data_IF_842943899528
#
_entry.id   IF_842943899528
#
_cell.length_a   1.000
_cell.length_b   1.000
_cell.length_c   1.000
_cell.angle_alpha   90.00
_cell.angle_beta   90.00
_cell.angle_gamma   90.00
#
_symmetry.space_group_name_H-M   'P 1'
#
loop_
_entity.id
_entity.type
_entity.pdbx_description
1 polymer ?
#
# COMPACT_ATOMS: atom_id res chain seq x y z
N UNK A 1 6.58 -8.33 -8.67
CA UNK A 1 8.07 -7.69 -8.76
C UNK A 1 8.41 -8.03 -9.94
N UNK A 2 9.28 -8.78 -9.87
CA UNK A 2 9.57 -9.28 -11.72
C UNK A 2 8.80 -9.63 -12.87
N UNK A 3 7.43 -10.46 -12.69
CA UNK A 3 6.63 -10.17 -13.56
C UNK A 3 6.16 -9.05 -13.96
N UNK A 4 5.55 -8.35 -12.80
CA UNK A 4 5.33 -6.87 -12.84
C UNK A 4 6.43 -6.04 -13.99
N UNK A 5 7.45 -5.84 -13.57
CA UNK A 5 8.31 -5.15 -14.09
C UNK A 5 8.67 -5.69 -15.73
N UNK A 6 8.29 -7.03 -16.25
CA UNK A 6 8.59 -7.51 -17.39
C UNK A 6 7.13 -6.61 -18.33
N UNK A 7 6.16 -6.72 -17.29
CA UNK A 7 4.92 -6.20 -17.93
C UNK A 7 4.78 -4.67 -18.52
N UNK A 8 5.31 -3.67 -17.22
CA UNK A 8 6.10 -2.36 -17.82
C UNK A 8 6.59 -2.27 -18.87
N UNK A 9 7.70 -3.01 -19.18
CA UNK A 9 9.04 -2.97 -19.90
C UNK A 9 7.91 -3.14 -21.40
N UNK A 10 7.03 -3.98 -21.18
CA UNK A 10 6.51 -4.28 -22.54
C UNK A 10 5.75 -3.69 -22.82
N UNK A 11 5.31 -2.82 -21.98
CA UNK A 11 3.69 -1.51 -22.04
C UNK A 11 4.45 -0.70 -22.70
N UNK A 12 5.61 -0.36 -22.05
CA UNK A 12 6.69 0.77 -22.44
C UNK A 12 6.19 1.85 -21.35
N UNK A 13 5.66 1.28 -20.82
CA UNK A 13 5.49 2.42 -19.46
C UNK A 13 6.11 3.23 -18.79
N UNK A 14 6.30 4.49 -18.24
CA UNK A 14 7.23 5.57 -17.91
C UNK A 14 7.00 5.78 -16.63
N UNK A 15 5.69 5.47 -16.05
CA UNK A 15 4.83 5.87 -14.65
C UNK A 15 4.16 5.02 -14.18
N UNK A 16 4.64 4.11 -12.94
CA UNK A 16 3.57 3.04 -12.23
C UNK A 16 3.28 3.53 -10.90
N UNK A 17 1.84 3.27 -11.23
CA UNK A 17 1.16 3.17 -9.31
C UNK A 17 0.77 2.19 -9.32
N UNK A 18 1.24 1.76 -7.84
CA UNK A 18 0.73 0.96 -7.35
C UNK A 18 0.09 0.95 -5.93
N UNK A 19 -0.54 0.11 -4.98
CA UNK A 19 -1.08 0.36 -3.71
C UNK A 19 -0.24 0.56 -2.44
N UNK A 20 -0.35 1.31 -1.96
CA UNK A 20 0.68 1.49 -0.06
C UNK A 20 0.74 -0.18 0.49
N UNK A 21 -0.37 -0.56 1.03
CA UNK A 21 -0.41 -1.89 1.27
C UNK A 21 -1.30 -2.65 1.03
N UNK A 22 -0.97 -4.37 0.69
CA UNK A 22 -1.73 -5.22 0.39
C UNK A 22 -2.73 -5.55 1.82
N UNK A 23 -4.40 -5.59 1.74
CA UNK A 23 -4.95 -5.77 2.93
C UNK A 23 -4.91 -7.41 3.61
N UNK A 24 -4.64 -8.20 2.17
CA UNK A 24 -4.77 -9.62 2.40
C UNK A 24 -3.35 -9.88 3.77
N UNK A 25 -2.42 -9.79 2.98
CA UNK A 25 -0.73 -10.46 2.95
C UNK A 25 -0.26 -9.09 4.42
N UNK A 26 -0.49 -8.00 4.45
CA UNK A 26 0.08 -7.21 4.73
C UNK A 26 1.39 -6.22 4.36
N UNK A 27 1.35 -6.45 3.42
CA UNK A 27 2.83 -6.88 2.91
C UNK A 27 2.84 -4.86 1.60
N UNK A 28 4.28 -4.10 1.89
CA UNK A 28 4.27 -3.11 1.40
C UNK A 28 5.47 -3.12 0.50
N UNK A 29 5.90 -4.51 0.15
CA UNK A 29 6.98 -4.77 -0.75
C UNK A 29 6.97 -4.52 -2.53
N UNK A 30 5.74 -4.81 -2.91
CA UNK A 30 5.48 -4.57 -4.24
C UNK A 30 6.06 -3.48 -4.91
N UNK A 31 6.01 -2.16 -4.23
CA UNK A 31 5.82 -1.13 -5.41
C UNK A 31 7.80 -1.10 -5.22
N UNK A 32 8.19 -1.26 -3.91
CA UNK A 32 10.33 -0.95 -3.97
C UNK A 32 10.55 -1.73 -4.79
N UNK A 33 10.37 -3.18 -4.68
CA UNK A 33 10.80 -4.36 -5.18
C UNK A 33 10.74 -4.24 -6.75
N UNK A 34 9.21 -3.53 -6.65
CA UNK A 34 9.49 -3.37 -8.80
C UNK A 34 10.38 -2.31 -9.09
N UNK A 35 10.61 -1.31 -8.15
CA UNK A 35 11.60 -0.29 -8.53
C UNK A 35 12.75 -0.34 -9.16
N UNK A 36 13.60 -1.25 -7.56
CA UNK A 36 14.67 -1.50 -7.85
C UNK A 36 14.54 -2.47 -9.15
N UNK A 37 14.08 -3.72 -9.62
CA UNK A 37 14.19 -4.39 -10.70
C UNK A 37 14.19 -3.73 -11.87
N UNK A 38 13.67 -2.70 -11.81
CA UNK A 38 13.55 -1.45 -13.22
C UNK A 38 14.62 -0.59 -13.02
N UNK A 39 15.16 -0.17 -11.70
CA UNK A 39 16.28 0.44 -11.69
C UNK A 39 15.59 2.03 -11.71
N UNK A 40 14.33 2.36 -11.36
CA UNK A 40 13.82 3.65 -11.25
C UNK A 40 13.63 3.97 -9.80
N UNK A 41 13.49 5.56 -9.62
CA UNK A 41 12.70 5.83 -8.51
C UNK A 41 11.67 5.51 -8.03
N UNK A 42 11.46 5.73 -6.82
CA UNK A 42 10.27 5.01 -6.02
C UNK A 42 10.11 5.68 -4.94
N UNK A 43 8.93 6.18 -4.85
CA UNK A 43 8.08 7.35 -3.49
C UNK A 43 7.12 6.21 -3.05
N UNK A 44 7.12 5.81 -1.91
CA UNK A 44 6.48 5.40 -0.81
C UNK A 44 5.40 6.07 -0.70
N UNK A 45 4.45 5.56 0.49
CA UNK A 45 3.01 6.72 0.94
C UNK A 45 3.21 7.69 0.31
N UNK A 46 2.73 7.74 -0.95
CA UNK A 46 2.64 9.57 -1.69
C UNK A 46 0.54 9.82 -0.73
N UNK A 47 1.25 11.18 -0.65
CA UNK A 47 -0.78 11.31 -0.42
C UNK A 47 -1.24 12.86 -1.03
N UNK A 48 0.62 13.29 -1.74
CA UNK A 48 0.39 14.53 -3.18
C UNK A 48 0.89 14.05 -4.15
N UNK A 49 0.70 14.38 -5.28
CA UNK A 49 1.33 14.17 -6.79
C UNK A 49 0.45 15.34 -7.62
N UNK A 50 2.38 16.12 -8.09
CA UNK A 50 1.81 16.85 -9.13
C UNK A 50 3.41 16.40 -10.28
N UNK A 51 2.33 15.80 -11.36
CA UNK A 51 3.33 15.50 -12.28
C UNK A 51 3.75 16.80 -13.75
N UNK A 52 4.95 16.70 -14.01
CA UNK A 52 5.43 17.69 -14.86
C UNK A 52 6.05 16.47 -15.96
N UNK A 53 6.61 17.15 -17.64
CA UNK A 53 7.21 15.98 -18.56
C UNK A 53 8.21 15.45 -17.90
N UNK A 54 9.08 15.24 -17.04
CA UNK A 54 10.08 15.16 -16.72
C UNK A 54 10.22 15.01 -15.10
N UNK A 55 9.42 14.60 -14.34
CA UNK A 55 9.72 14.73 -12.96
C UNK A 55 8.30 14.29 -11.84
N UNK A 56 8.29 14.25 -11.07
CA UNK A 56 7.42 14.34 -10.00
C UNK A 56 7.19 14.97 -8.69
N UNK A 57 6.62 15.68 -8.96
CA UNK A 57 6.82 16.71 -7.06
C UNK A 57 5.68 15.81 -6.38
N UNK A 58 5.98 15.59 -5.46
CA UNK A 58 5.48 14.34 -4.84
C UNK A 58 5.35 14.52 -3.17
N UNK A 59 4.29 14.49 -2.06
CA UNK A 59 3.96 14.77 -0.89
C UNK A 59 3.97 13.22 -0.65
N UNK A 60 4.39 13.04 0.60
CA UNK A 60 4.42 11.16 1.47
C UNK A 60 4.50 11.41 2.43
N UNK A 61 3.86 10.91 3.25
CA UNK A 61 4.16 10.84 4.85
C UNK A 61 5.03 9.88 5.63
N UNK A 62 5.75 9.84 6.39
CA UNK A 62 6.90 9.71 7.17
C UNK A 62 6.58 9.95 8.72
N UNK A 63 7.04 8.77 9.68
CA UNK A 63 6.81 8.86 10.73
C UNK A 63 6.83 10.13 11.91
N UNK A 64 7.53 11.25 11.08
CA UNK A 64 7.94 12.82 11.45
C UNK A 64 7.02 13.59 10.75
N UNK A 65 5.85 13.76 10.21
CA UNK A 65 5.74 14.41 9.31
C UNK A 65 4.70 14.05 7.96
N UNK A 66 5.08 14.74 7.02
CA UNK A 66 4.80 14.72 5.62
C UNK A 66 6.10 15.55 4.99
N UNK A 67 6.85 14.96 4.14
CA UNK A 67 7.69 15.00 2.73
C UNK A 67 7.56 15.81 1.91
N UNK A 68 8.04 16.57 1.08
CA UNK A 68 8.14 16.71 0.05
C UNK A 68 9.42 16.59 -0.69
N UNK A 69 9.08 15.56 -2.12
CA UNK A 69 10.36 15.58 -2.92
C UNK A 69 10.41 15.51 -4.24
N UNK A 70 11.00 15.70 -4.71
CA UNK A 70 10.93 15.69 -6.65
C UNK A 70 11.89 14.44 -6.72
N UNK A 71 10.96 13.71 -7.79
CA UNK A 71 11.90 12.52 -8.35
C UNK A 71 11.72 12.75 -10.36
N UNK A 72 12.84 12.23 -10.99
CA UNK A 72 13.09 12.19 -12.41
C UNK A 72 11.82 11.09 -12.82
N UNK A 73 11.27 11.24 -13.91
CA UNK A 73 10.20 9.73 -14.65
C UNK A 73 11.71 9.36 -15.48
N UNK A 74 11.62 7.88 -16.07
CA UNK A 74 10.55 6.87 -15.05
C UNK A 74 10.29 6.56 -13.74
N UNK A 75 9.06 6.46 -12.92
CA UNK A 75 9.21 6.36 -11.57
C UNK A 75 7.95 5.34 -11.32
N UNK A 76 7.91 4.05 -10.25
CA UNK A 76 7.35 4.31 -9.25
C UNK A 76 7.03 5.10 -7.74
N UNK A 77 5.14 5.05 -8.12
CA UNK A 77 4.86 5.64 -7.02
C UNK A 77 3.82 4.85 -5.97
N UNK A 78 3.68 4.17 -5.15
CA UNK A 78 3.08 3.75 -4.05
C UNK A 78 1.93 5.06 -3.59
N UNK A 79 0.55 4.31 -3.81
CA UNK A 79 -0.14 5.30 -3.23
C UNK A 79 -0.78 5.05 -2.22
N UNK A 80 -1.20 6.51 -1.09
CA UNK A 80 -1.54 6.19 0.14
C UNK A 80 -3.59 6.58 0.26
N UNK A 81 -3.87 5.98 1.00
CA UNK A 81 -5.36 6.70 0.89
C UNK A 81 -5.18 8.40 1.20
N UNK A 82 -6.20 8.68 0.31
CA UNK A 82 -5.50 10.40 0.74
C UNK A 82 -5.48 11.19 -0.58
N UNK A 83 -4.79 10.42 -1.31
CA UNK A 83 -3.91 11.16 -2.63
C UNK A 83 -5.18 11.43 -3.52
N UNK A 84 -6.23 10.58 -3.69
CA UNK A 84 -7.57 10.87 -4.40
C UNK A 84 -8.25 10.23 -3.77
N UNK A 85 -10.09 10.95 -4.17
CA UNK A 85 -11.04 10.24 -3.71
C UNK A 85 -11.34 9.48 -5.35
N UNK A 86 -11.65 8.13 -5.60
CA UNK A 86 -11.85 7.31 -6.32
C UNK A 86 -13.42 7.49 -6.59
N UNK A 87 -13.61 7.92 -8.11
CA UNK A 87 -14.71 7.97 -8.64
C UNK A 87 -15.74 6.85 -8.52
N UNK A 88 -17.21 7.28 -8.08
CA UNK A 88 -18.02 5.66 -8.72
C UNK A 88 -17.72 5.24 -9.91
N UNK A 89 -17.96 4.08 -10.64
CA UNK A 89 -18.30 3.71 -11.93
C UNK A 89 -19.81 3.83 -12.15
N UNK A 90 -20.05 4.50 -13.43
CA UNK A 90 -21.50 5.04 -13.85
C UNK A 90 -21.56 3.50 -14.67
N UNK A 91 -23.00 3.51 -14.51
CA UNK A 91 -23.63 2.21 -15.71
C UNK A 91 -22.89 2.08 -17.18
N UNK A 92 -23.11 3.38 -17.97
CA UNK A 92 -22.05 3.08 -18.87
C UNK A 92 -20.88 2.80 -19.42
N UNK A 93 -20.33 3.29 -18.07
CA UNK A 93 -18.78 2.85 -17.79
C UNK A 93 -18.68 1.98 -18.10
N UNK A 94 -19.12 0.86 -16.72
CA UNK A 94 -19.63 -0.53 -16.59
C UNK A 94 -19.56 -1.55 -17.88
N UNK A 95 -20.50 -1.20 -18.79
CA UNK A 95 -20.96 -1.84 -19.92
C UNK A 95 -19.75 -1.58 -20.63
N UNK A 96 -19.17 -0.29 -20.78
CA UNK A 96 -18.19 -0.16 -21.98
C UNK A 96 -16.74 -1.33 -21.46
N UNK A 97 -16.62 -1.42 -19.69
CA UNK A 97 -15.35 -1.83 -19.41
C UNK A 97 -15.53 -3.29 -19.79
N UNK A 98 -17.07 -4.23 -19.79
CA UNK A 98 -17.10 -5.08 -19.96
C UNK A 98 -16.92 -5.31 -21.39
N UNK A 99 -17.15 -5.10 -22.29
CA UNK A 99 -17.15 -5.78 -23.73
C UNK A 99 -15.32 -4.88 -24.39
N UNK A 100 -14.22 -4.26 -23.19
CA UNK A 100 -13.35 -4.39 -23.79
C UNK A 100 -12.49 -5.87 -23.69
N UNK A 101 -11.54 -5.96 -24.86
CA UNK A 101 -11.11 -7.06 -24.52
C UNK A 101 -9.65 -7.17 -23.67
N UNK A 102 -9.94 -8.45 -22.49
CA UNK A 102 -8.81 -8.75 -21.57
C UNK A 102 -7.70 -9.71 -21.92
N UNK A 103 -6.47 -8.64 -21.77
CA UNK A 103 -5.85 -9.83 -22.49
C UNK A 103 -5.12 -10.71 -21.48
N UNK A 104 -5.05 -11.91 -21.89
CA UNK A 104 -4.81 -12.85 -20.36
C UNK A 104 -3.26 -12.95 -21.22
N UNK A 105 -2.35 -12.81 -20.04
CA UNK A 105 -1.03 -13.57 -20.37
C UNK A 105 -0.63 -15.00 -19.39
N UNK A 106 -0.38 -15.55 -19.64
CA UNK A 106 0.37 -16.78 -19.19
C UNK A 106 1.77 -16.55 -18.14
N UNK A 107 2.31 -16.54 -17.01
CA UNK A 107 3.68 -16.98 -17.20
C UNK A 107 4.59 -17.12 -18.15
N UNK A 108 4.43 -18.12 -18.65
CA UNK A 108 5.33 -18.22 -19.16
C UNK A 108 5.57 -17.47 -20.78
N UNK A 109 4.45 -16.60 -20.93
CA UNK A 109 4.86 -15.65 -22.08
C UNK A 109 5.31 -14.67 -21.23
N UNK A 110 5.95 -14.86 -20.28
CA UNK A 110 6.71 -13.38 -19.25
C UNK A 110 7.77 -14.10 -18.69
N UNK A 111 8.45 -14.84 -19.38
CA UNK A 111 9.84 -15.64 -19.20
C UNK A 111 9.89 -16.38 -17.59
N UNK A 112 8.66 -16.61 -17.25
CA UNK A 112 8.11 -17.68 -15.94
C UNK A 112 8.73 -16.64 -14.94
N UNK A 113 8.24 -17.14 -13.38
CA UNK A 113 8.66 -16.86 -12.30
C UNK A 113 8.50 -18.22 -11.34
N UNK A 114 9.01 -18.24 -10.49
CA UNK A 114 8.70 -18.93 -9.22
C UNK A 114 8.81 -18.82 -7.88
N UNK A 115 8.12 -19.14 -6.71
CA UNK A 115 8.10 -18.21 -5.16
C UNK A 115 9.74 -18.54 -4.81
N UNK A 116 9.95 -17.69 -4.40
CA UNK A 116 11.21 -18.01 -3.30
C UNK A 116 10.81 -18.26 -1.99
N UNK A 117 9.41 -18.37 -1.43
CA UNK A 117 8.93 -18.68 0.07
C UNK A 117 8.03 -19.70 -0.20
N UNK A 118 8.07 -20.37 0.77
CA UNK A 118 6.89 -21.27 1.38
C UNK A 118 6.00 -20.89 2.35
N UNK A 119 5.33 -21.03 2.29
CA UNK A 119 4.36 -20.85 3.50
C UNK A 119 4.49 -22.27 4.37
N UNK A 120 4.63 -22.03 5.78
CA UNK A 120 4.68 -23.44 6.19
C UNK A 120 3.79 -24.10 7.09
N UNK A 121 2.80 -22.78 8.06
CA UNK A 121 1.80 -22.54 9.11
C UNK A 121 1.07 -21.49 8.87
N UNK A 122 -0.29 -21.12 8.86
CA UNK A 122 -0.82 -20.15 9.19
C UNK A 122 -1.74 -20.50 10.40
N UNK A 123 -2.02 -19.37 11.25
CA UNK A 123 -2.92 -19.13 12.34
C UNK A 123 -3.62 -18.05 13.13
N UNK A 124 -4.90 -18.23 13.04
CA UNK A 124 -5.66 -17.32 13.49
C UNK A 124 -4.94 -16.85 15.22
N UNK A 125 -4.70 -15.56 14.93
CA UNK A 125 -4.36 -15.11 16.45
C UNK A 125 -5.84 -14.92 16.85
N UNK A 126 -5.99 -15.37 18.40
CA UNK A 126 -6.77 -15.41 19.31
C UNK A 126 -6.63 -14.54 20.45
N UNK A 127 -6.97 -13.33 20.95
CA UNK A 127 -6.66 -13.02 21.85
C UNK A 127 -7.92 -12.24 22.63
N UNK A 128 -8.52 -13.34 23.89
CA UNK A 128 -9.86 -12.74 24.49
C UNK A 128 -9.50 -10.94 24.88
N UNK A 129 -10.51 -10.50 24.73
CA UNK A 129 -10.22 -8.84 25.78
C UNK A 129 -10.62 -9.14 26.28
N UNK A 130 -10.13 -8.09 27.04
CA UNK A 130 -10.12 -7.97 28.87
C UNK A 130 -11.46 -7.56 29.20
N UNK A 131 -12.33 -7.12 28.15
CA UNK A 131 -13.49 -6.55 28.29
C UNK A 131 -13.87 -5.71 29.80
N UNK A 132 -12.86 -4.78 30.40
CA UNK A 132 -12.64 -3.87 31.61
C UNK A 132 -13.50 -2.42 30.93
N UNK A 133 -14.36 -2.28 31.41
CA UNK A 133 -15.39 -1.13 31.82
C UNK A 133 -14.94 -0.08 32.74
N UNK A 134 -13.93 1.18 32.79
CA UNK A 134 -13.98 1.81 34.00
C UNK A 134 -14.77 2.84 33.97
N UNK A 135 -15.43 3.20 35.30
CA UNK A 135 -16.57 4.08 35.27
C UNK A 135 -16.14 4.58 36.98
N UNK A 136 -17.77 6.07 37.06
CA UNK A 136 -17.45 6.87 37.47
C UNK A 136 -17.10 8.37 37.74
N UNK A 137 -16.59 9.13 38.99
CA UNK A 137 -15.64 10.30 38.37
C UNK A 137 -14.71 10.15 37.09
N UNK A 138 -14.98 11.07 36.60
CA UNK A 138 -14.13 11.22 35.36
C UNK A 138 -12.15 11.48 36.17
N UNK A 139 -12.05 11.53 36.79
CA UNK A 139 -10.82 11.99 37.43
C UNK A 139 -9.79 10.77 38.20
N UNK A 140 -11.22 9.92 38.62
CA UNK A 140 -11.01 8.61 39.15
C UNK A 140 -10.64 7.71 38.36
N UNK A 141 -11.23 7.87 37.11
CA UNK A 141 -11.69 6.75 36.31
C UNK A 141 -10.64 6.97 35.05
N UNK A 142 -9.67 8.69 35.72
CA UNK A 142 -8.60 8.58 34.49
C UNK A 142 -7.41 7.61 34.88
N UNK A 143 -7.33 8.09 36.71
CA UNK A 143 -6.54 7.23 37.22
C UNK A 143 -6.08 5.60 37.00
N UNK A 144 -7.31 5.01 37.01
CA UNK A 144 -7.77 3.86 37.32
C UNK A 144 -7.30 3.03 35.48
N UNK A 145 -7.68 4.07 34.75
CA UNK A 145 -7.16 3.94 33.01
C UNK A 145 -5.90 3.70 32.75
N UNK A 146 -4.71 4.93 33.60
CA UNK A 146 -3.50 4.52 33.68
C UNK A 146 -3.12 3.54 34.11
N UNK A 147 -2.98 3.39 35.52
CA UNK A 147 -2.60 1.69 35.89
C UNK A 147 -2.86 0.80 35.33
N UNK A 148 -4.10 0.18 34.28
CA UNK A 148 -4.77 -0.48 33.64
C UNK A 148 -3.57 -0.93 32.27
N UNK A 149 -3.27 0.43 31.79
CA UNK A 149 -2.99 0.52 30.54
C UNK A 149 -1.19 0.44 30.72
N UNK A 150 -0.49 0.34 32.03
CA UNK A 150 0.89 0.14 32.54
C UNK A 150 0.82 -0.59 33.15
N UNK A 151 0.20 -1.38 33.84
CA UNK A 151 0.39 -2.79 34.31
C UNK A 151 -0.06 -3.75 33.82
N UNK A 152 -1.68 -3.45 33.44
CA UNK A 152 -1.96 -5.02 32.81
C UNK A 152 -2.08 -5.11 31.28
N UNK A 153 -2.48 -3.78 30.79
CA UNK A 153 -2.37 -4.07 29.07
C UNK A 153 -0.46 -4.02 28.84
N UNK A 154 0.28 -3.33 29.58
CA UNK A 154 1.67 -3.16 28.85
C UNK A 154 1.64 -2.37 27.85
N UNK A 155 1.23 -1.34 27.75
CA UNK A 155 1.04 -0.39 26.77
C UNK A 155 1.55 0.82 26.88
N UNK A 156 1.84 1.34 27.90
CA UNK A 156 2.28 2.60 28.42
C UNK A 156 3.86 1.80 29.14
#
# INVERSE_FOLDING_TARGET
>A
AKILAKVIADENADLVFVGGKQADWDSTALGPATAEILGWPHSDWTTRLELSPTSANITHDSDDGSENIEIPLPAVITTQQGLNEPRYPTLPNIMKAKRKELKKLSLDDLGGASSKLSILSEEIQSKERLNKIVSGDPSEAAKELVELLANEAKVL
#
